data_IF_478923823667
#
_entry.id   IF_478923823667
#
_cell.length_a   1.000
_cell.length_b   1.000
_cell.length_c   1.000
_cell.angle_alpha   90.00
_cell.angle_beta   90.00
_cell.angle_gamma   90.00
#
_symmetry.space_group_name_H-M   'P 1'
#
loop_
_entity.id
_entity.type
_entity.pdbx_description
1 polymer ?
#
# COMPACT_ATOMS: atom_id res chain seq x y z
N UNK A 1 10.70 -83.47 29.87
CA UNK A 1 11.63 -82.38 29.42
C UNK A 1 10.80 -80.93 29.61
N UNK A 2 11.31 -79.83 30.29
CA UNK A 2 12.63 -79.66 31.22
C UNK A 2 12.41 -78.59 31.97
N UNK A 3 12.56 -78.42 33.10
CA UNK A 3 13.53 -77.48 33.92
C UNK A 3 12.29 -76.02 33.85
N UNK A 4 11.69 -75.99 35.02
CA UNK A 4 11.73 -74.82 36.06
C UNK A 4 13.18 -74.27 36.60
N UNK A 5 13.80 -73.19 36.99
CA UNK A 5 13.55 -71.89 36.81
C UNK A 5 13.78 -70.54 37.03
N UNK A 6 13.41 -69.91 37.73
CA UNK A 6 14.36 -68.71 38.83
C UNK A 6 14.76 -66.83 37.56
N UNK A 7 14.02 -66.02 38.41
CA UNK A 7 15.38 -64.82 38.42
C UNK A 7 15.29 -63.64 37.16
N UNK A 8 14.83 -62.50 37.14
CA UNK A 8 14.58 -61.86 38.20
C UNK A 8 14.44 -60.28 37.35
N UNK A 9 14.13 -59.18 38.27
CA UNK A 9 14.32 -57.96 38.42
C UNK A 9 14.79 -56.80 37.20
N UNK A 10 14.29 -56.21 36.83
CA UNK A 10 13.75 -55.05 37.01
C UNK A 10 13.82 -53.52 35.97
N UNK A 11 12.86 -53.02 36.12
CA UNK A 11 12.82 -51.52 36.13
C UNK A 11 12.54 -50.74 35.12
N UNK A 12 11.16 -50.81 34.82
CA UNK A 12 10.97 -48.70 34.63
C UNK A 12 11.35 -48.65 32.68
N UNK A 13 10.39 -48.61 32.01
CA UNK A 13 10.30 -47.22 30.94
C UNK A 13 8.91 -46.89 30.49
N UNK A 14 8.73 -46.12 30.41
CA UNK A 14 7.25 -45.60 30.32
C UNK A 14 6.83 -45.77 28.46
N UNK A 15 5.87 -46.03 28.22
CA UNK A 15 5.09 -45.44 26.64
C UNK A 15 5.80 -45.77 25.71
N UNK A 16 5.30 -46.95 25.19
CA UNK A 16 4.98 -47.37 23.75
C UNK A 16 3.80 -47.82 23.75
N UNK A 17 2.37 -46.71 22.92
CA UNK A 17 2.48 -46.94 21.20
C UNK A 17 1.54 -46.08 20.79
N UNK A 18 1.10 -44.98 19.91
CA UNK A 18 0.09 -44.47 19.47
C UNK A 18 1.17 -44.42 17.92
N UNK A 19 0.56 -45.27 17.32
CA UNK A 19 0.87 -45.82 15.82
C UNK A 19 0.02 -45.06 14.53
N UNK A 20 0.61 -44.05 14.31
CA UNK A 20 -0.40 -44.29 12.93
C UNK A 20 -1.90 -43.29 12.45
N UNK A 21 -1.60 -42.14 12.55
CA UNK A 21 -1.86 -41.20 11.80
C UNK A 21 -1.28 -39.74 11.22
N UNK A 22 -0.03 -40.35 10.37
CA UNK A 22 0.47 -39.40 10.21
C UNK A 22 -0.50 -38.05 8.75
N UNK A 23 -0.87 -36.99 9.61
CA UNK A 23 -1.23 -36.00 8.97
C UNK A 23 0.04 -34.94 8.85
N UNK A 24 0.92 -35.58 8.02
CA UNK A 24 1.93 -34.08 7.59
C UNK A 24 0.81 -33.12 7.81
N UNK A 25 0.99 -32.40 8.76
CA UNK A 25 0.89 -30.51 8.28
C UNK A 25 1.52 -30.44 7.77
N UNK A 26 1.49 -30.35 6.52
CA UNK A 26 2.59 -29.52 5.56
C UNK A 26 1.41 -27.95 6.20
N UNK A 27 2.34 -27.80 6.96
CA UNK A 27 2.68 -26.23 7.30
C UNK A 27 3.68 -25.56 5.63
N UNK A 28 2.28 -25.25 4.88
CA UNK A 28 2.52 -24.51 3.67
C UNK A 28 3.36 -22.90 4.50
N UNK A 29 4.53 -23.26 4.06
CA UNK A 29 5.25 -21.98 4.26
C UNK A 29 4.69 -20.85 3.70
N UNK A 30 3.71 -20.21 4.65
CA UNK A 30 2.72 -19.10 4.28
C UNK A 30 3.72 -18.17 3.92
N UNK A 31 4.23 -17.52 3.04
CA UNK A 31 4.62 -16.15 3.02
C UNK A 31 4.10 -15.17 2.89
N UNK A 32 4.42 -14.28 4.37
CA UNK A 32 3.68 -13.12 4.79
C UNK A 32 5.10 -12.34 4.54
N UNK A 33 4.03 -10.78 3.88
CA UNK A 33 4.97 -9.45 3.55
C UNK A 33 5.60 -9.15 4.93
N UNK A 34 6.20 -8.56 5.23
CA UNK A 34 7.20 -8.12 6.09
C UNK A 34 8.17 -6.79 5.28
N UNK A 35 8.14 -5.94 6.25
CA UNK A 35 8.96 -4.55 5.69
C UNK A 35 10.46 -4.57 5.51
N UNK A 36 10.09 -4.08 3.78
CA UNK A 36 11.70 -4.48 3.43
C UNK A 36 11.42 -5.60 2.59
N UNK A 37 10.16 -6.63 2.41
CA UNK A 37 10.19 -7.35 1.41
C UNK A 37 9.98 -7.15 0.10
N UNK A 38 10.29 -7.38 -1.12
CA UNK A 38 9.53 -6.65 -2.58
C UNK A 38 8.34 -7.60 -2.66
N UNK A 39 6.91 -7.02 -3.01
CA UNK A 39 5.95 -7.18 -3.51
C UNK A 39 5.78 -7.11 -5.21
N UNK A 40 5.13 -7.67 -5.07
CA UNK A 40 3.78 -7.48 -6.66
C UNK A 40 2.34 -7.96 -5.95
N UNK A 41 1.51 -6.94 -6.16
CA UNK A 41 -0.02 -6.75 -5.98
C UNK A 41 -0.47 -6.33 -7.32
N UNK A 42 -2.06 -6.47 -7.51
CA UNK A 42 -3.00 -6.24 -7.97
C UNK A 42 -3.53 -4.89 -6.98
N UNK A 43 -4.37 -3.39 -7.15
CA UNK A 43 -5.04 -3.01 -6.67
C UNK A 43 -6.44 -2.54 -7.82
N UNK A 44 -7.20 -1.97 -6.52
CA UNK A 44 -8.25 -1.17 -7.36
C UNK A 44 -8.58 0.08 -6.04
N UNK A 45 -8.42 1.04 -6.67
CA UNK A 45 -8.66 2.58 -5.60
C UNK A 45 -10.06 2.89 -6.09
N UNK A 46 -11.05 3.13 -5.32
CA UNK A 46 -11.82 3.50 -5.04
C UNK A 46 -12.00 4.78 -4.22
N UNK A 47 -13.11 5.64 -4.52
CA UNK A 47 -13.60 6.88 -3.81
C UNK A 47 -14.86 6.23 -2.72
N UNK A 48 -15.05 7.54 -2.27
CA UNK A 48 -16.74 7.08 -1.03
C UNK A 48 -17.46 7.03 -2.06
N UNK A 49 -17.95 7.13 -3.34
CA UNK A 49 -18.85 7.63 -4.35
C UNK A 49 -18.94 6.40 -5.08
N UNK A 50 -18.19 5.36 -4.85
CA UNK A 50 -17.80 4.07 -5.50
C UNK A 50 -17.21 4.05 -6.70
N UNK A 51 -16.42 5.38 -7.36
CA UNK A 51 -15.90 5.45 -8.47
C UNK A 51 -14.44 4.77 -8.44
N UNK A 52 -14.27 4.19 -9.30
CA UNK A 52 -12.87 3.82 -9.64
C UNK A 52 -12.02 4.86 -9.86
N UNK A 53 -10.98 5.36 -9.25
CA UNK A 53 -10.23 6.89 -9.25
C UNK A 53 -9.02 5.69 -10.40
N UNK A 54 -8.25 4.70 -9.85
CA UNK A 54 -7.13 3.79 -10.53
C UNK A 54 -7.24 2.80 -10.49
N UNK A 55 -6.84 1.27 -11.30
CA UNK A 55 -6.96 -0.06 -10.93
C UNK A 55 -5.72 -0.70 -11.35
N UNK A 56 -5.08 -1.82 -11.37
CA UNK A 56 -4.27 -2.22 -11.84
C UNK A 56 -4.24 -3.79 -12.45
N UNK A 57 -5.25 -4.13 -12.00
CA UNK A 57 -5.97 -5.69 -12.09
C UNK A 57 -5.81 -5.98 -13.92
N UNK A 58 -6.05 -4.85 -14.94
CA UNK A 58 -5.77 -4.93 -16.08
C UNK A 58 -4.63 -4.75 -16.75
N UNK A 59 -3.50 -4.21 -15.80
CA UNK A 59 -2.42 -4.15 -16.46
C UNK A 59 -1.13 -4.87 -15.46
N UNK A 60 -0.25 -5.10 -15.76
CA UNK A 60 0.71 -5.70 -14.81
C UNK A 60 1.22 -5.27 -13.28
N UNK A 61 1.23 -6.04 -12.59
CA UNK A 61 1.14 -5.98 -10.79
C UNK A 61 2.31 -4.97 -10.55
N UNK A 62 1.71 -4.09 -9.74
CA UNK A 62 2.67 -2.89 -9.28
C UNK A 62 3.63 -3.81 -8.36
N UNK A 63 5.29 -3.25 -8.70
CA UNK A 63 6.39 -4.05 -7.84
C UNK A 63 7.16 -2.80 -6.95
N UNK A 64 6.71 -3.27 -5.55
CA UNK A 64 7.29 -1.83 -5.01
C UNK A 64 7.51 -2.66 -3.80
N UNK A 65 8.76 -2.35 -2.60
CA UNK A 65 9.04 -2.57 -1.48
C UNK A 65 8.19 -2.67 -0.18
N UNK A 66 7.31 -3.02 0.28
CA UNK A 66 6.45 -3.11 1.32
C UNK A 66 7.23 -2.45 2.44
N UNK A 67 6.87 -1.44 2.95
CA UNK A 67 7.42 -0.23 4.24
C UNK A 67 8.61 0.23 3.80
N UNK A 68 8.49 0.38 2.71
CA UNK A 68 9.82 1.60 1.74
C UNK A 68 9.27 3.01 2.32
N UNK A 69 8.14 3.25 2.16
CA UNK A 69 7.44 4.80 1.98
C UNK A 69 7.41 5.11 0.94
N UNK A 70 7.47 4.29 -0.19
CA UNK A 70 7.07 4.83 -1.76
C UNK A 70 5.42 4.68 -1.90
N UNK A 71 5.17 4.09 -1.13
CA UNK A 71 3.59 4.18 -1.39
C UNK A 71 2.85 5.07 -0.50
N UNK A 72 1.81 5.55 -0.45
CA UNK A 72 0.81 6.07 0.49
C UNK A 72 1.06 5.21 1.88
N UNK A 73 1.17 6.29 3.32
CA UNK A 73 1.38 5.44 4.40
C UNK A 73 0.32 4.29 4.59
N UNK A 74 -1.10 4.31 4.48
CA UNK A 74 -1.91 3.67 4.86
C UNK A 74 -1.76 2.24 3.84
N UNK A 75 -1.23 2.32 2.38
CA UNK A 75 -1.36 1.44 1.80
C UNK A 75 0.09 0.56 2.22
N UNK A 76 0.75 1.49 2.25
CA UNK A 76 2.43 0.46 3.15
C UNK A 76 1.82 -0.50 4.15
N UNK A 77 0.82 0.35 4.96
CA UNK A 77 0.66 -0.47 6.31
C UNK A 77 -0.19 -1.47 6.32
N UNK A 78 -0.90 -1.38 5.14
CA UNK A 78 -1.63 -2.26 4.64
C UNK A 78 -1.67 -3.55 3.97
N UNK A 79 -0.35 -3.49 3.13
CA UNK A 79 -0.13 -4.72 2.93
C UNK A 79 1.08 -5.84 4.15
N UNK A 80 1.83 -4.94 4.61
CA UNK A 80 2.19 -5.55 5.80
C UNK A 80 1.30 -6.81 6.39
N UNK A 81 1.86 -8.06 6.48
CA UNK A 81 1.11 -8.91 7.49
C UNK A 81 0.18 -9.89 6.41
N UNK A 82 -0.19 -9.54 5.10
CA UNK A 82 -0.46 -10.34 3.70
C UNK A 82 0.00 -11.03 3.24
N UNK A 83 -1.08 -12.49 2.94
CA UNK A 83 -0.33 -13.85 1.94
C UNK A 83 -0.16 -13.61 0.54
N UNK A 84 0.50 -14.25 0.33
CA UNK A 84 0.38 -14.67 -1.50
C UNK A 84 -0.92 -15.31 -1.54
N UNK A 85 -1.85 -14.46 -2.33
CA UNK A 85 -2.81 -14.45 -3.00
C UNK A 85 -4.17 -14.41 -2.21
N UNK A 86 -3.29 -13.89 -0.91
CA UNK A 86 -4.76 -13.15 -0.59
C UNK A 86 -5.08 -11.62 -0.52
N UNK A 87 -6.68 -11.31 -0.76
CA UNK A 87 -7.37 -9.98 -1.46
C UNK A 87 -7.48 -9.56 0.07
N UNK A 88 -7.22 -7.96 0.57
CA UNK A 88 -7.53 -7.39 1.44
C UNK A 88 -8.15 -6.17 0.88
N UNK A 89 -9.74 -5.60 1.92
CA UNK A 89 -9.87 -4.55 1.37
C UNK A 89 -9.50 -3.15 2.71
N UNK A 90 -8.94 -1.90 1.91
CA UNK A 90 -8.62 -1.37 3.48
C UNK A 90 -8.93 -0.14 3.06
N UNK A 91 -9.79 0.90 3.69
CA UNK A 91 -9.78 1.99 4.13
C UNK A 91 -9.12 3.07 4.30
N UNK A 92 -8.65 3.71 3.67
CA UNK A 92 -7.49 4.88 3.91
C UNK A 92 -7.45 6.17 4.23
N UNK A 93 -7.67 6.63 5.49
CA UNK A 93 -8.35 8.30 5.46
C UNK A 93 -7.47 9.20 4.50
N UNK A 94 -7.87 10.10 4.39
CA UNK A 94 -7.45 11.20 3.58
C UNK A 94 -5.70 11.06 3.82
N UNK A 95 -5.61 11.77 5.18
CA UNK A 95 -4.19 11.71 6.12
C UNK A 95 -3.32 10.67 6.09
N UNK A 96 -3.86 9.53 5.60
CA UNK A 96 -2.51 8.48 5.70
C UNK A 96 -2.39 8.01 3.86
N UNK A 97 -3.44 8.86 2.58
CA UNK A 97 -3.71 8.77 1.61
C UNK A 97 -2.26 9.62 0.72
N UNK A 98 -3.30 10.56 0.00
CA UNK A 98 -2.63 11.67 -0.34
C UNK A 98 -2.73 13.07 0.53
N UNK A 99 -3.15 12.99 1.81
CA UNK A 99 -3.07 14.31 2.89
C UNK A 99 -4.44 14.78 2.68
N UNK A 100 -4.50 15.61 3.61
CA UNK A 100 -5.72 16.70 3.83
C UNK A 100 -5.42 17.91 2.81
N UNK A 101 -6.73 18.07 2.38
CA UNK A 101 -6.46 19.41 1.42
C UNK A 101 -5.98 20.53 2.11
N UNK A 102 -4.97 21.05 1.55
CA UNK A 102 -4.48 21.82 2.51
C UNK A 102 -4.11 23.61 1.89
N UNK A 103 -5.27 24.44 2.61
CA UNK A 103 -4.80 25.82 2.26
C UNK A 103 -3.84 26.11 2.44
N UNK A 104 -2.28 25.90 2.52
CA UNK A 104 -1.46 26.36 2.28
C UNK A 104 -0.48 26.02 1.09
N UNK A 105 -1.38 24.99 0.20
CA UNK A 105 -0.96 24.84 -1.14
C UNK A 105 -1.96 25.64 -2.00
N UNK A 106 -3.03 26.46 -1.17
CA UNK A 106 -3.52 27.32 -2.66
C UNK A 106 -2.52 28.54 -2.33
N UNK A 107 -1.92 28.76 -3.28
CA UNK A 107 -0.99 29.72 -3.75
C UNK A 107 -1.43 30.61 -4.38
N UNK A 108 -0.94 31.73 -4.12
CA UNK A 108 -1.59 33.19 -4.94
C UNK A 108 -0.20 33.77 -4.73
N UNK A 109 -0.80 34.33 -6.68
CA UNK A 109 0.92 34.85 -7.34
C UNK A 109 0.45 36.12 -7.73
N UNK A 110 1.25 36.98 -8.19
CA UNK A 110 0.91 38.17 -8.25
C UNK A 110 1.09 37.98 -10.19
N UNK A 111 0.24 38.61 -11.03
CA UNK A 111 0.14 38.64 -12.78
C UNK A 111 1.35 39.24 -13.00
N UNK A 112 2.24 39.73 -11.97
CA UNK A 112 3.93 40.25 -12.89
C UNK A 112 4.61 39.36 -12.35
N UNK A 113 4.54 37.88 -11.90
CA UNK A 113 5.40 36.92 -12.05
C UNK A 113 5.54 36.07 -12.20
N UNK A 114 4.35 36.15 -13.34
CA UNK A 114 4.04 35.39 -14.99
C UNK A 114 5.45 36.03 -15.84
N UNK A 115 5.70 34.98 -16.86
CA UNK A 115 6.09 35.52 -17.50
C UNK A 115 5.31 36.44 -19.09
N UNK A 116 5.85 37.50 -19.34
CA UNK A 116 5.06 38.81 -20.40
C UNK A 116 4.23 37.91 -21.36
N UNK A 117 3.03 38.29 -21.53
CA UNK A 117 2.66 37.20 -22.41
C UNK A 117 1.39 36.42 -22.50
N UNK A 118 1.71 35.76 -20.86
CA UNK A 118 0.97 35.04 -19.78
C UNK A 118 -0.45 35.69 -20.11
N UNK A 119 -1.80 35.24 -20.18
CA UNK A 119 -3.10 35.84 -19.52
C UNK A 119 -3.83 34.65 -19.32
N UNK A 120 -3.51 34.34 -17.65
CA UNK A 120 -3.95 32.49 -17.05
C UNK A 120 -5.37 33.15 -17.14
N UNK A 121 -6.27 32.13 -17.47
CA UNK A 121 -7.67 31.64 -17.23
C UNK A 121 -8.06 30.96 -15.98
N UNK A 122 -9.44 31.15 -15.28
CA UNK A 122 -9.65 30.23 -14.74
C UNK A 122 -10.13 28.81 -15.27
N UNK A 123 -9.46 27.71 -14.70
CA UNK A 123 -8.80 26.25 -15.32
C UNK A 123 -8.23 26.27 -16.40
N UNK A 124 -7.26 26.88 -16.87
CA UNK A 124 -5.66 27.18 -16.62
C UNK A 124 -4.97 26.24 -16.43
N UNK A 125 -3.59 25.71 -16.55
CA UNK A 125 -2.61 24.87 -15.71
C UNK A 125 -1.15 25.68 -15.92
N UNK A 126 -0.77 25.92 -14.54
CA UNK A 126 0.39 26.23 -14.74
C UNK A 126 1.59 25.26 -13.83
N UNK A 127 2.69 25.44 -14.42
CA UNK A 127 3.71 24.31 -14.28
C UNK A 127 4.46 25.43 -12.28
N UNK A 128 4.31 24.70 -11.92
CA UNK A 128 4.60 25.19 -10.47
C UNK A 128 5.95 24.55 -10.36
N UNK A 129 6.83 25.16 -9.47
CA UNK A 129 8.18 24.10 -8.72
C UNK A 129 7.57 23.23 -7.48
N UNK A 130 7.18 22.25 -7.65
CA UNK A 130 7.43 21.59 -6.17
C UNK A 130 8.42 21.53 -5.37
N UNK A 131 8.58 20.88 -3.88
CA UNK A 131 9.65 20.40 -3.31
C UNK A 131 10.17 19.08 -4.43
N UNK A 132 11.59 18.82 -4.11
CA UNK A 132 12.50 17.93 -4.76
C UNK A 132 12.81 18.03 -6.44
N UNK A 133 12.28 19.46 -7.03
CA UNK A 133 12.39 19.48 -8.27
C UNK A 133 11.26 18.93 -9.08
N UNK A 134 10.41 18.66 -8.67
CA UNK A 134 9.34 18.02 -9.11
C UNK A 134 8.41 19.36 -10.06
N UNK A 135 8.37 19.07 -11.02
CA UNK A 135 7.23 20.33 -11.90
C UNK A 135 5.42 19.57 -11.36
N UNK A 136 4.79 20.32 -10.91
CA UNK A 136 3.45 20.51 -10.66
C UNK A 136 2.51 21.21 -11.63
N UNK A 137 1.26 20.34 -12.15
CA UNK A 137 0.55 21.11 -13.30
C UNK A 137 -0.65 21.81 -12.31
N UNK A 138 -0.91 22.88 -11.45
CA UNK A 138 -1.89 23.54 -10.63
C UNK A 138 -2.77 23.89 -11.38
N UNK A 139 -4.02 23.52 -11.36
CA UNK A 139 -5.16 24.20 -11.92
C UNK A 139 -5.27 25.48 -11.73
N UNK A 140 -5.61 26.56 -12.18
CA UNK A 140 -6.11 28.13 -11.75
C UNK A 140 -7.56 28.41 -10.97
N UNK A 141 -7.67 28.44 -10.02
CA UNK A 141 -9.12 28.54 -9.49
C UNK A 141 -9.38 29.60 -9.47
N UNK A 142 -8.78 31.14 -9.44
CA UNK A 142 -8.90 32.36 -9.60
C UNK A 142 -8.65 33.16 -10.79
N UNK A 143 -8.90 33.68 -11.19
CA UNK A 143 -8.25 35.07 -11.65
C UNK A 143 -8.46 36.39 -11.59
N UNK A 144 -7.99 37.26 -10.78
CA UNK A 144 -8.76 38.47 -10.59
C UNK A 144 -7.37 39.66 -11.10
N UNK A 145 -7.91 41.19 -11.37
CA UNK A 145 -7.38 41.94 -12.21
C UNK A 145 -5.72 42.06 -12.14
N UNK A 146 -5.41 41.50 -10.56
CA UNK A 146 -4.23 41.50 -10.02
C UNK A 146 -3.32 40.60 -9.59
N UNK A 147 -4.11 39.52 -9.06
CA UNK A 147 -3.28 38.45 -8.88
C UNK A 147 -4.14 37.35 -9.21
N UNK A 148 -3.36 36.11 -9.26
CA UNK A 148 -3.74 34.66 -9.73
C UNK A 148 -3.82 33.54 -8.47
N UNK A 149 -4.95 32.63 -8.40
CA UNK A 149 -5.26 32.01 -7.25
C UNK A 149 -4.94 30.52 -8.41
N UNK A 150 -3.78 29.65 -7.35
CA UNK A 150 -3.56 28.44 -8.24
C UNK A 150 -4.06 27.25 -7.09
N UNK A 151 -4.40 26.46 -7.34
CA UNK A 151 -4.83 24.94 -6.03
C UNK A 151 -3.23 23.77 -6.82
N UNK A 152 -2.53 24.00 -5.53
CA UNK A 152 -0.86 22.68 -5.90
C UNK A 152 -1.66 21.60 -5.38
N UNK A 153 -2.96 21.42 -4.41
CA UNK A 153 -3.27 20.17 -3.72
C UNK A 153 -3.14 19.16 -4.28
N UNK A 154 -2.95 17.84 -4.59
CA UNK A 154 -3.49 16.28 -4.91
C UNK A 154 -4.73 16.82 -4.96
N UNK A 155 -5.02 15.61 -6.75
CA UNK A 155 -6.65 16.02 -6.97
C UNK A 155 -7.35 14.87 -6.43
N UNK A 156 -6.45 14.09 -5.28
CA UNK A 156 -7.55 12.57 -4.63
C UNK A 156 -6.81 13.37 -3.34
N UNK A 157 -6.36 15.12 -2.68
CA UNK A 157 -6.15 15.38 -1.07
C UNK A 157 -7.51 15.39 -0.55
N UNK A 158 -7.71 15.03 0.58
CA UNK A 158 -9.11 15.35 1.47
C UNK A 158 -9.89 14.33 0.65
N UNK A 159 -9.59 13.22 0.02
CA UNK A 159 -10.51 12.57 0.03
C UNK A 159 -10.48 11.09 0.42
N UNK A 160 -10.89 10.40 0.99
CA UNK A 160 -10.60 9.01 1.62
C UNK A 160 -10.88 7.80 0.55
N UNK A 161 -9.98 7.04 0.47
CA UNK A 161 -9.97 5.85 -0.56
C UNK A 161 -9.61 4.59 -0.07
N UNK A 162 -10.28 3.96 -0.45
CA UNK A 162 -11.00 2.72 -0.27
C UNK A 162 -10.12 1.59 -1.47
N UNK A 163 -9.46 0.95 -1.02
CA UNK A 163 -7.73 0.53 -1.82
C UNK A 163 -8.68 -1.41 -1.54
N UNK A 164 -8.40 -2.05 -2.42
CA UNK A 164 -8.63 -3.51 -2.72
C UNK A 164 -7.50 -4.07 -3.14
N UNK A 165 -6.52 -4.35 -2.22
CA UNK A 165 -5.40 -5.13 -2.38
C UNK A 165 -5.35 -6.56 -2.78
N UNK A 166 -4.89 -6.91 -3.81
CA UNK A 166 -4.52 -8.68 -3.97
C UNK A 166 -2.95 -8.70 -3.84
N UNK A 167 -2.70 -9.66 -3.37
CA UNK A 167 -1.09 -10.05 -3.56
C UNK A 167 -1.08 -11.19 -4.26
N UNK A 168 0.04 -10.66 -5.04
CA UNK A 168 0.62 -11.51 -6.69
C UNK A 168 1.57 -12.53 -6.30
N UNK A 169 2.44 -11.68 -5.35
CA UNK A 169 4.02 -12.74 -5.42
C UNK A 169 4.74 -11.38 -4.34
N UNK A 170 5.27 -12.87 -3.45
CA UNK A 170 6.63 -11.96 -2.07
C UNK A 170 7.70 -12.66 -2.83
N UNK A 171 8.32 -11.66 -2.64
CA UNK A 171 9.90 -12.13 -3.20
C UNK A 171 10.81 -11.23 -1.49
N UNK A 172 11.82 -12.02 -0.45
CA UNK A 172 12.58 -11.79 0.62
C UNK A 172 12.95 -10.96 0.00
N UNK A 173 13.33 -9.79 0.96
CA UNK A 173 14.36 -8.57 1.03
C UNK A 173 15.78 -9.14 1.15
N UNK A 174 16.68 -8.52 0.64
CA UNK A 174 17.93 -8.63 1.33
C UNK A 174 18.39 -8.07 2.82
#
# INVERSE_FOLDING_TARGET
>A
MFIIPFSGCTKDNEEETINEENTEVVVDEVLVVEAGDYIKVHYTGTLDDGSVFDSSVEREPLEFTAGAGQMIKGFDAAVIGMKVGEVKTVTIPAEDAYGLHDDELILTFSKDELPEGMDPKVGDQIPLSGSGGRIINAPVVEVTDTTIIVDANHRLAGKDLTFEIKLVEISKGK
#
